data_IF_562458227486
#
_entry.id   IF_562458227486
#
_cell.length_a   1.000
_cell.length_b   1.000
_cell.length_c   1.000
_cell.angle_alpha   90.00
_cell.angle_beta   90.00
_cell.angle_gamma   90.00
#
_symmetry.space_group_name_H-M   'P 1'
#
loop_
_entity.id
_entity.type
_entity.pdbx_description
1 polymer ?
#
# COMPACT_ATOMS: atom_id res chain seq x y z
N UNK A 1 4.19 35.95 -13.18
CA UNK A 1 5.18 34.58 -13.39
C UNK A 1 3.85 33.87 -12.60
N UNK A 2 3.34 32.94 -13.48
CA UNK A 2 2.20 32.03 -13.14
C UNK A 2 2.29 31.56 -11.79
N UNK A 3 1.46 31.20 -10.91
CA UNK A 3 1.51 30.03 -10.09
C UNK A 3 0.68 29.42 -9.96
N UNK A 4 0.96 27.92 -9.20
CA UNK A 4 -0.40 27.02 -8.96
C UNK A 4 0.17 26.29 -7.25
N UNK A 5 -0.57 26.24 -6.47
CA UNK A 5 -0.62 26.14 -4.95
C UNK A 5 0.51 26.66 -4.24
N UNK A 6 0.35 28.51 -4.66
CA UNK A 6 1.02 29.22 -3.70
C UNK A 6 2.42 28.93 -4.29
N UNK A 7 2.87 28.22 -5.35
CA UNK A 7 4.80 28.22 -5.98
C UNK A 7 4.64 28.74 -7.47
N UNK A 8 5.69 28.77 -7.76
CA UNK A 8 5.97 29.28 -9.15
C UNK A 8 6.12 28.31 -10.17
N UNK A 9 5.49 28.68 -11.33
CA UNK A 9 5.02 27.72 -12.37
C UNK A 9 6.18 28.49 -14.21
N UNK A 10 6.53 27.40 -14.44
CA UNK A 10 7.57 28.05 -15.89
C UNK A 10 6.30 27.65 -16.86
N UNK A 11 6.46 28.07 -18.00
CA UNK A 11 5.91 28.24 -19.34
C UNK A 11 5.57 27.06 -20.12
N UNK A 12 6.11 25.81 -19.35
CA UNK A 12 5.61 24.82 -19.77
C UNK A 12 4.75 24.08 -18.87
N UNK A 13 4.68 24.76 -17.88
CA UNK A 13 3.66 24.09 -16.78
C UNK A 13 4.40 23.10 -15.62
N UNK A 14 5.85 23.47 -15.64
CA UNK A 14 6.61 22.77 -14.74
C UNK A 14 6.79 23.44 -13.66
N UNK A 15 6.35 23.18 -12.49
CA UNK A 15 6.81 23.92 -11.02
C UNK A 15 8.17 24.07 -10.42
N UNK A 16 8.24 25.04 -9.91
CA UNK A 16 9.22 25.58 -9.91
C UNK A 16 10.20 25.57 -8.25
N UNK A 17 11.59 26.25 -8.59
CA UNK A 17 12.37 25.70 -7.74
C UNK A 17 12.19 26.03 -6.29
N UNK A 18 11.51 26.95 -6.30
CA UNK A 18 10.18 26.99 -5.32
C UNK A 18 9.47 26.13 -4.31
N UNK A 19 9.14 25.25 -5.29
CA UNK A 19 8.49 24.08 -4.97
C UNK A 19 9.36 23.00 -4.72
N UNK A 20 10.38 23.19 -5.74
CA UNK A 20 11.36 21.42 -5.59
C UNK A 20 11.67 21.74 -3.95
N UNK A 21 12.35 22.79 -3.48
CA UNK A 21 12.70 23.63 -1.95
C UNK A 21 11.71 23.05 -0.97
N UNK A 22 10.49 23.40 -1.30
CA UNK A 22 9.56 23.70 -0.09
C UNK A 22 9.20 21.56 -0.13
N UNK A 23 9.47 21.08 -1.21
CA UNK A 23 8.92 19.37 -1.29
C UNK A 23 10.10 18.60 -1.14
N UNK A 24 11.04 19.06 -0.94
CA UNK A 24 12.87 18.46 -0.49
C UNK A 24 12.75 17.60 -1.79
N UNK A 25 12.87 17.90 -2.81
CA UNK A 25 12.86 17.46 -4.33
C UNK A 25 14.56 18.20 -4.72
N UNK A 26 15.11 17.48 -5.63
CA UNK A 26 16.29 17.75 -6.13
C UNK A 26 15.53 18.98 -7.49
N UNK A 27 16.99 20.53 -7.55
CA UNK A 27 16.70 21.67 -7.83
C UNK A 27 15.96 21.24 -9.04
N UNK A 28 16.40 20.01 -9.94
CA UNK A 28 16.17 20.07 -11.28
C UNK A 28 15.14 19.04 -11.42
N UNK A 29 15.00 18.47 -10.31
CA UNK A 29 13.26 17.49 -10.49
C UNK A 29 11.94 18.07 -10.89
N UNK A 30 11.44 17.57 -12.37
CA UNK A 30 10.48 17.48 -12.49
C UNK A 30 9.17 17.37 -12.29
N UNK A 31 8.18 18.40 -11.58
CA UNK A 31 7.00 18.09 -11.66
C UNK A 31 5.99 19.44 -12.18
N UNK A 32 4.99 18.43 -13.00
CA UNK A 32 3.85 19.37 -13.81
C UNK A 32 2.87 19.50 -12.90
N UNK A 33 2.35 20.48 -13.24
CA UNK A 33 1.26 21.36 -12.38
C UNK A 33 -0.06 20.09 -12.51
N UNK A 34 -0.06 19.59 -13.88
CA UNK A 34 -1.30 18.73 -14.03
C UNK A 34 -1.43 17.44 -13.09
N UNK A 35 -0.39 17.01 -12.66
CA UNK A 35 0.12 15.69 -11.51
C UNK A 35 -0.57 16.38 -10.36
N UNK A 36 -0.41 17.77 -9.97
CA UNK A 36 -0.78 18.55 -8.86
C UNK A 36 -2.22 18.59 -8.74
N UNK A 37 -2.96 18.92 -9.98
CA UNK A 37 -4.34 19.07 -10.70
C UNK A 37 -5.11 17.77 -10.05
N UNK A 38 -4.76 16.53 -10.81
CA UNK A 38 -4.74 15.06 -10.44
C UNK A 38 -4.65 14.70 -9.04
N UNK A 39 -3.91 14.75 -8.21
CA UNK A 39 -3.93 14.84 -6.89
C UNK A 39 -5.23 15.40 -6.45
N UNK A 40 -5.64 17.14 -6.83
CA UNK A 40 -6.68 17.53 -6.25
C UNK A 40 -8.02 17.27 -6.61
N UNK A 41 -7.78 16.71 -7.94
CA UNK A 41 -9.31 16.26 -8.31
C UNK A 41 -9.64 14.85 -7.94
N UNK A 42 -8.53 13.89 -7.84
CA UNK A 42 -8.87 12.67 -7.64
C UNK A 42 -9.80 13.19 -6.00
N UNK A 43 -8.66 13.53 -5.06
CA UNK A 43 -8.55 13.17 -3.78
C UNK A 43 -10.32 13.63 -3.59
N UNK A 44 -10.77 14.94 -4.23
CA UNK A 44 -11.84 15.85 -4.23
C UNK A 44 -13.01 14.96 -4.05
N UNK A 45 -12.62 14.24 -5.96
CA UNK A 45 -13.83 13.18 -6.20
C UNK A 45 -14.14 11.86 -5.29
N UNK A 46 -12.49 11.64 -4.68
CA UNK A 46 -12.72 10.16 -4.51
C UNK A 46 -13.68 10.08 -2.72
N UNK A 47 -13.41 11.85 -2.03
CA UNK A 47 -13.98 12.05 -0.56
C UNK A 47 -14.96 12.20 -0.60
N UNK A 48 -15.83 12.31 -2.50
CA UNK A 48 -16.87 13.33 -1.80
C UNK A 48 -18.33 12.53 -1.22
N UNK A 49 -18.18 11.18 -0.95
CA UNK A 49 -19.04 10.61 -0.81
C UNK A 49 -19.43 11.26 0.87
N UNK A 50 -18.40 10.73 1.70
CA UNK A 50 -17.86 11.15 2.96
C UNK A 50 -18.19 12.08 3.11
N UNK A 51 -17.94 13.04 2.54
CA UNK A 51 -18.48 14.60 2.73
C UNK A 51 -19.83 15.40 2.96
N UNK A 52 -20.46 14.65 1.94
CA UNK A 52 -22.11 14.50 1.45
C UNK A 52 -22.41 14.11 2.72
N UNK A 53 -22.07 12.70 3.36
CA UNK A 53 -22.84 11.99 4.24
C UNK A 53 -22.26 12.90 5.21
N UNK A 54 -21.67 13.59 5.90
CA UNK A 54 -20.86 14.14 6.75
C UNK A 54 -22.25 15.79 6.49
N UNK A 55 -22.62 16.37 5.74
CA UNK A 55 -23.32 17.12 5.68
C UNK A 55 -22.51 18.56 5.07
N UNK A 56 -20.94 18.18 5.12
CA UNK A 56 -20.08 19.36 4.16
C UNK A 56 -19.79 18.94 2.97
N UNK A 57 -19.42 20.79 2.50
CA UNK A 57 -19.18 20.79 1.35
C UNK A 57 -17.87 20.61 0.63
N UNK A 58 -16.59 20.38 1.37
CA UNK A 58 -15.45 19.64 1.29
C UNK A 58 -15.03 18.59 2.22
N UNK A 59 -14.63 17.83 1.88
CA UNK A 59 -13.38 17.36 2.64
C UNK A 59 -12.04 17.66 3.59
N UNK A 60 -11.26 18.27 2.64
CA UNK A 60 -10.32 18.89 2.94
C UNK A 60 -10.73 20.07 2.54
N UNK A 61 -10.32 20.97 3.83
CA UNK A 61 -10.22 22.69 3.73
C UNK A 61 -8.86 23.04 2.99
N UNK A 62 -7.90 21.81 3.38
CA UNK A 62 -6.50 22.74 2.34
C UNK A 62 -5.79 21.06 2.05
N UNK A 63 -5.14 21.35 1.46
CA UNK A 63 -4.02 20.05 0.55
C UNK A 63 -2.83 20.46 0.67
N UNK A 64 -1.55 20.40 1.35
CA UNK A 64 -0.13 20.57 1.11
C UNK A 64 0.02 19.87 0.22
N UNK A 65 0.37 20.19 -0.74
CA UNK A 65 0.81 19.85 -2.43
C UNK A 65 2.26 19.46 -2.23
N UNK A 66 3.34 20.59 -1.46
CA UNK A 66 4.24 20.30 -1.11
C UNK A 66 5.20 18.97 -0.50
N UNK A 67 4.21 18.88 0.92
CA UNK A 67 4.20 18.16 2.18
C UNK A 67 4.21 16.95 1.67
N UNK A 68 2.73 16.95 0.83
CA UNK A 68 2.10 15.55 -0.11
C UNK A 68 3.29 14.89 -0.97
N UNK A 69 3.91 15.91 -1.93
CA UNK A 69 4.84 15.44 -2.34
C UNK A 69 6.38 15.00 -1.92
N UNK A 70 6.48 15.67 -1.05
CA UNK A 70 7.56 15.53 -0.10
C UNK A 70 7.63 14.03 0.89
N UNK A 71 6.70 13.47 1.41
CA UNK A 71 6.13 12.61 2.26
C UNK A 71 6.29 11.23 1.32
N UNK A 72 6.26 11.20 0.09
CA UNK A 72 5.62 10.52 -1.30
C UNK A 72 7.44 10.31 -1.98
N UNK A 73 7.73 11.05 -1.98
CA UNK A 73 9.26 11.56 -2.69
C UNK A 73 10.32 10.87 -1.59
N UNK A 74 10.41 10.89 -0.58
CA UNK A 74 10.52 10.47 0.84
C UNK A 74 10.82 8.99 0.44
N UNK A 75 9.72 8.00 0.66
CA UNK A 75 9.31 6.45 0.63
C UNK A 75 9.27 6.16 -0.83
N UNK A 76 9.83 7.04 -2.37
CA UNK A 76 10.62 6.40 -3.08
C UNK A 76 11.99 6.48 -3.21
N UNK A 77 12.31 7.19 -2.87
CA UNK A 77 14.17 8.04 -2.41
C UNK A 77 14.29 6.18 -2.18
N UNK A 78 13.55 5.99 -0.54
CA UNK A 78 14.22 4.78 0.07
C UNK A 78 14.76 3.53 -0.77
N UNK A 79 13.04 3.45 -1.47
CA UNK A 79 13.07 2.33 -2.08
C UNK A 79 14.22 2.21 -3.39
N UNK A 80 14.34 3.61 -4.39
CA UNK A 80 15.32 3.39 -5.13
C UNK A 80 16.73 3.10 -4.64
N UNK A 81 16.70 3.82 -3.05
CA UNK A 81 18.19 3.87 -2.68
C UNK A 81 18.54 2.02 -2.27
N UNK A 82 17.59 1.41 -2.38
CA UNK A 82 17.43 0.25 -1.97
C UNK A 82 17.96 -0.94 -2.49
N UNK A 83 17.67 -0.29 -4.07
CA UNK A 83 17.86 -1.46 -5.20
C UNK A 83 19.05 -1.09 -6.10
N UNK A 84 19.45 0.02 -5.86
CA UNK A 84 20.37 1.01 -6.57
C UNK A 84 21.65 1.59 -6.26
N UNK A 85 21.59 1.61 -4.73
CA UNK A 85 22.54 2.15 -3.76
C UNK A 85 22.85 3.39 -3.73
N UNK A 86 22.37 4.27 -3.00
CA UNK A 86 22.30 5.80 -3.19
C UNK A 86 23.00 6.13 -4.31
N UNK A 87 22.88 5.75 -5.23
CA UNK A 87 23.19 6.27 -6.39
C UNK A 87 22.23 7.54 -6.97
N UNK A 88 22.70 8.45 -7.39
CA UNK A 88 22.24 9.48 -8.15
C UNK A 88 21.28 9.49 -9.74
N UNK A 89 21.43 8.05 -9.74
CA UNK A 89 20.48 7.41 -10.97
C UNK A 89 19.48 8.39 -11.37
N UNK A 90 19.13 9.13 -12.63
CA UNK A 90 18.16 9.50 -13.50
C UNK A 90 17.33 9.24 -14.37
N UNK A 91 18.03 8.09 -14.61
CA UNK A 91 17.64 7.08 -15.71
C UNK A 91 17.62 5.75 -15.44
N UNK A 92 16.46 4.64 -16.18
CA UNK A 92 15.85 3.32 -15.72
C UNK A 92 16.05 2.84 -17.08
N UNK A 93 16.62 2.06 -17.15
CA UNK A 93 16.41 0.76 -18.23
C UNK A 93 15.53 0.18 -18.24
N UNK A 94 14.61 -0.60 -18.55
CA UNK A 94 13.73 -1.92 -18.74
C UNK A 94 14.32 -2.99 -17.53
N UNK A 95 15.57 -3.25 -18.34
CA UNK A 95 16.23 -4.06 -16.92
C UNK A 95 16.66 -3.40 -15.69
N UNK A 96 16.71 -2.34 -15.24
CA UNK A 96 16.20 -1.73 -13.77
C UNK A 96 14.91 -1.52 -13.60
N UNK A 97 14.17 -1.91 -14.48
CA UNK A 97 12.41 -1.61 -13.87
C UNK A 97 12.62 -2.77 -13.30
N UNK A 98 13.08 -4.06 -13.86
CA UNK A 98 12.74 -5.42 -13.68
C UNK A 98 13.30 -5.70 -12.46
N UNK A 99 14.43 -4.77 -11.67
CA UNK A 99 14.72 -5.07 -10.71
C UNK A 99 14.58 -4.24 -9.83
N UNK A 100 13.52 -3.73 -9.26
CA UNK A 100 12.69 -2.75 -8.40
C UNK A 100 11.87 -3.65 -8.02
N UNK A 101 11.77 -3.94 -6.79
CA UNK A 101 10.93 -4.36 -5.51
C UNK A 101 9.56 -4.55 -6.22
N UNK A 102 8.80 -5.39 -6.07
CA UNK A 102 7.21 -5.54 -6.49
C UNK A 102 6.46 -5.29 -5.28
N UNK A 103 6.91 -4.97 -3.85
CA UNK A 103 6.30 -4.36 -2.68
C UNK A 103 7.13 -4.33 -1.88
N UNK A 104 6.29 -3.72 -0.77
CA UNK A 104 7.16 -3.52 0.63
C UNK A 104 6.26 -3.77 1.85
N UNK A 105 7.02 -3.85 3.16
CA UNK A 105 5.98 -3.68 4.11
C UNK A 105 6.38 -2.60 4.87
N UNK A 106 5.30 -2.03 5.75
CA UNK A 106 6.04 -1.08 6.53
C UNK A 106 5.19 -1.45 8.15
N UNK A 107 6.08 -0.69 8.78
CA UNK A 107 5.47 -1.35 10.46
C UNK A 107 5.08 0.64 10.83
N UNK A 108 3.88 0.72 11.51
CA UNK A 108 3.41 2.16 11.38
C UNK A 108 3.30 2.57 13.19
N UNK A 109 3.55 3.91 13.29
CA UNK A 109 3.96 3.70 15.21
C UNK A 109 2.83 4.59 15.18
N UNK A 110 1.65 5.16 14.32
CA UNK A 110 0.54 5.40 14.41
C UNK A 110 -0.31 5.10 13.46
N UNK A 111 -1.42 4.22 13.99
CA UNK A 111 -2.27 3.52 13.38
C UNK A 111 -3.27 4.49 12.52
N UNK A 112 -3.40 4.99 11.59
CA UNK A 112 -4.34 5.92 10.70
C UNK A 112 -4.59 5.26 9.60
N UNK A 113 -5.79 4.81 9.17
CA UNK A 113 -5.77 3.87 8.24
C UNK A 113 -7.54 4.95 6.94
N UNK A 114 -7.41 6.41 7.57
CA UNK A 114 -8.22 7.21 6.69
C UNK A 114 -7.65 8.28 6.38
N UNK A 115 -6.04 8.70 7.39
CA UNK A 115 -5.81 10.17 7.07
C UNK A 115 -4.33 9.62 7.11
N UNK A 116 -3.22 9.08 6.16
CA UNK A 116 -2.19 8.36 6.56
C UNK A 116 -1.52 10.10 6.66
N UNK A 117 0.10 9.38 7.51
CA UNK A 117 1.46 10.40 7.64
C UNK A 117 2.35 9.22 7.16
N UNK A 118 2.71 9.25 5.82
CA UNK A 118 3.64 8.10 5.59
C UNK A 118 5.16 8.38 6.63
N UNK A 119 5.49 9.81 6.88
CA UNK A 119 6.59 10.10 7.94
C UNK A 119 6.47 8.73 8.96
N UNK A 120 5.49 9.07 9.33
CA UNK A 120 4.96 7.52 10.96
C UNK A 120 5.41 6.45 10.56
N UNK A 121 5.73 6.02 9.29
CA UNK A 121 5.72 4.72 8.80
C UNK A 121 7.05 4.03 8.18
N UNK A 122 7.71 2.93 9.04
CA UNK A 122 8.77 2.49 8.90
C UNK A 122 9.25 1.26 7.74
N UNK A 123 9.88 1.23 6.58
CA UNK A 123 10.08 0.09 5.66
C UNK A 123 10.80 -0.66 6.28
N UNK A 124 10.04 -2.10 6.83
CA UNK A 124 10.48 -3.20 7.25
C UNK A 124 11.25 -4.16 6.42
N UNK A 125 10.05 -4.31 5.62
CA UNK A 125 10.91 -5.46 3.87
C UNK A 125 10.79 -5.15 2.95
N UNK A 126 11.42 -5.74 1.78
CA UNK A 126 11.21 -5.21 0.76
C UNK A 126 10.83 -6.91 -0.52
N UNK A 127 9.77 -7.03 -1.49
CA UNK A 127 9.93 -8.12 -1.95
C UNK A 127 10.27 -8.31 -2.99
N UNK A 128 11.46 -8.67 -3.41
CA UNK A 128 12.15 -8.27 -4.81
C UNK A 128 11.71 -9.14 -5.98
N UNK A 129 10.81 -10.30 -5.42
CA UNK A 129 10.07 -11.00 -6.43
C UNK A 129 8.46 -10.85 -6.25
N UNK A 130 7.77 -11.29 -7.30
CA UNK A 130 6.32 -11.56 -7.12
C UNK A 130 6.28 -12.93 -6.70
N UNK A 131 6.92 -13.80 -6.69
CA UNK A 131 6.43 -15.09 -5.72
C UNK A 131 6.58 -14.60 -3.93
N UNK A 132 7.55 -13.71 -3.61
CA UNK A 132 7.68 -12.65 -2.31
C UNK A 132 6.64 -11.91 -2.00
N UNK A 133 6.34 -11.46 -2.71
CA UNK A 133 5.00 -10.56 -2.37
C UNK A 133 3.90 -11.47 -2.49
N UNK A 134 3.77 -12.34 -2.95
CA UNK A 134 2.51 -13.15 -3.34
C UNK A 134 2.75 -13.82 -1.90
N UNK A 135 3.67 -14.50 -1.14
CA UNK A 135 4.14 -15.56 -0.01
C UNK A 135 3.33 -14.30 1.44
N UNK A 136 3.97 -13.18 1.07
CA UNK A 136 3.83 -12.18 2.26
C UNK A 136 2.53 -11.62 2.57
N UNK A 137 1.47 -11.72 1.11
CA UNK A 137 0.06 -11.63 1.25
C UNK A 137 -0.65 -12.86 2.04
N UNK A 138 -0.25 -13.66 1.05
CA UNK A 138 -0.77 -15.10 1.84
C UNK A 138 -0.65 -15.12 3.10
N UNK A 139 0.16 -15.02 3.43
CA UNK A 139 0.91 -15.25 5.19
C UNK A 139 -0.22 -14.28 6.16
N UNK A 140 -0.50 -13.24 5.65
CA UNK A 140 -0.98 -12.07 6.05
C UNK A 140 -2.58 -12.29 6.07
N UNK A 141 -2.92 -12.94 5.03
CA UNK A 141 -4.45 -13.52 5.02
C UNK A 141 -4.82 -14.68 5.95
N UNK A 142 -3.66 -15.57 5.99
CA UNK A 142 -3.83 -16.84 7.12
C UNK A 142 -3.20 -17.05 8.17
N UNK A 143 -1.70 -16.36 8.45
CA UNK A 143 -1.21 -16.22 9.64
C UNK A 143 -1.88 -15.07 10.54
N UNK A 144 -3.43 -14.48 9.91
CA UNK A 144 -3.95 -13.61 10.36
C UNK A 144 -2.69 -12.34 11.01
N UNK A 145 -1.69 -11.81 9.54
CA UNK A 145 -0.78 -11.53 10.45
C UNK A 145 -1.25 -10.28 9.55
N UNK A 146 -1.01 -8.59 10.59
CA UNK A 146 -0.91 -7.53 9.74
C UNK A 146 0.78 -7.52 9.08
N UNK A 147 0.86 -7.76 8.07
CA UNK A 147 2.21 -7.54 7.05
C UNK A 147 2.21 -5.83 6.56
N UNK A 148 1.38 -5.41 6.65
CA UNK A 148 1.75 -3.73 6.05
C UNK A 148 1.97 -3.72 4.75
N UNK A 149 2.03 -4.76 3.94
CA UNK A 149 1.91 -4.78 2.74
C UNK A 149 1.53 -3.52 1.56
N UNK A 150 1.99 -3.01 1.26
CA UNK A 150 2.54 -1.86 -0.11
C UNK A 150 2.80 -2.46 -1.19
N UNK A 151 1.89 -2.74 -2.44
CA UNK A 151 2.36 -2.76 -3.72
C UNK A 151 3.60 -1.84 -4.40
N UNK A 152 4.15 -2.00 -5.33
CA UNK A 152 4.74 -1.53 -6.00
C UNK A 152 4.51 -2.11 -7.49
N UNK A 153 4.46 -1.10 -8.54
CA UNK A 153 4.43 -1.35 -9.83
C UNK A 153 4.89 0.13 -10.76
N UNK A 154 6.17 -0.75 -10.94
CA UNK A 154 7.34 0.06 -11.81
C UNK A 154 7.54 -0.45 -13.86
N UNK A 155 6.38 -1.44 -13.78
CA UNK A 155 6.18 -1.42 -15.38
C UNK A 155 6.15 -0.43 -16.53
N UNK A 156 6.42 -0.47 -17.91
CA UNK A 156 6.25 0.35 -19.00
C UNK A 156 4.84 0.79 -18.88
N UNK A 157 3.65 0.05 -18.70
CA UNK A 157 2.23 0.00 -18.63
C UNK A 157 2.00 1.37 -18.01
N UNK A 158 2.47 1.02 -16.25
CA UNK A 158 2.67 1.96 -15.16
C UNK A 158 2.95 3.06 -15.64
N UNK A 159 3.68 3.78 -16.12
CA UNK A 159 4.65 5.10 -16.97
C UNK A 159 3.36 5.33 -17.75
N UNK A 160 2.06 4.82 -18.12
CA UNK A 160 1.15 5.49 -19.27
C UNK A 160 0.14 6.06 -18.50
N UNK A 161 -1.01 7.02 -19.46
CA UNK A 161 -1.85 7.57 -19.03
C UNK A 161 -2.80 6.49 -18.93
N UNK A 162 -4.04 6.53 -17.95
CA UNK A 162 -4.98 5.11 -18.47
C UNK A 162 -6.08 5.90 -19.42
N UNK A 163 -6.53 5.05 -20.18
CA UNK A 163 -7.91 5.46 -20.47
C UNK A 163 -9.09 5.15 -19.91
N UNK A 164 -9.69 6.42 -19.04
CA UNK A 164 -10.79 5.33 -18.00
C UNK A 164 -11.58 5.83 -18.15
N UNK A 165 -13.28 5.02 -18.07
CA UNK A 165 -14.32 5.86 -18.22
C UNK A 165 -15.08 6.12 -17.18
N UNK A 166 -15.76 7.43 -17.03
CA UNK A 166 -15.84 8.68 -16.08
C UNK A 166 -16.44 7.64 -14.77
N UNK A 167 -16.97 6.52 -14.73
CA UNK A 167 -17.16 5.88 -12.95
C UNK A 167 -15.47 5.22 -12.68
N UNK A 168 -14.48 4.70 -13.59
CA UNK A 168 -13.43 4.25 -12.90
C UNK A 168 -12.36 6.02 -12.58
N UNK A 169 -12.48 6.80 -13.54
CA UNK A 169 -11.74 8.05 -12.99
C UNK A 169 -12.20 8.43 -12.12
N UNK A 170 -13.02 8.28 -11.38
CA UNK A 170 -13.23 8.89 -9.77
C UNK A 170 -12.66 8.38 -8.90
N UNK A 171 -12.25 6.97 -8.73
CA UNK A 171 -11.72 5.96 -7.78
C UNK A 171 -9.89 5.42 -8.18
N UNK A 172 -9.49 6.17 -9.27
CA UNK A 172 -8.34 5.84 -9.74
C UNK A 172 -7.53 6.83 -9.74
N UNK A 173 -6.27 7.20 -9.14
CA UNK A 173 -5.44 8.50 -9.65
C UNK A 173 -4.53 8.21 -10.82
N UNK A 174 -4.73 9.13 -11.84
CA UNK A 174 -4.58 8.86 -12.99
C UNK A 174 -3.50 10.04 -13.68
N UNK A 175 -2.63 9.66 -13.39
CA UNK A 175 -1.91 11.47 -13.70
C UNK A 175 -1.39 11.64 -15.18
N UNK A 176 -1.49 12.60 -16.03
CA UNK A 176 -1.37 12.85 -17.24
C UNK A 176 0.55 12.71 -17.52
N UNK A 177 0.93 11.11 -17.42
CA UNK A 177 2.61 10.85 -18.04
C UNK A 177 2.88 11.91 -19.70
N UNK A 178 2.18 12.43 -20.24
CA UNK A 178 2.55 12.28 -22.01
C UNK A 178 3.50 13.50 -21.55
N UNK A 179 3.83 14.06 -20.37
CA UNK A 179 4.43 15.62 -19.72
C UNK A 179 5.89 14.71 -18.95
N UNK A 180 5.91 13.82 -19.06
CA UNK A 180 7.08 12.51 -18.76
C UNK A 180 7.56 12.04 -19.58
N UNK A 181 8.19 12.20 -20.62
CA UNK A 181 8.50 11.75 -21.89
C UNK A 181 9.74 10.46 -21.70
N UNK A 182 9.55 9.18 -22.32
CA UNK A 182 10.44 8.25 -22.17
C UNK A 182 11.36 9.11 -22.86
N UNK A 183 12.92 8.63 -22.28
CA UNK A 183 14.23 9.42 -23.50
C UNK A 183 14.18 8.28 -24.85
N UNK A 184 15.31 8.87 -25.38
CA UNK A 184 15.32 8.92 -26.82
C UNK A 184 15.91 7.51 -27.09
N UNK A 185 16.89 6.90 -25.94
CA UNK A 185 17.21 5.45 -26.29
C UNK A 185 16.40 4.28 -25.35
N UNK A 186 15.26 5.10 -25.08
CA UNK A 186 14.27 3.94 -24.63
C UNK A 186 13.92 4.06 -22.74
N UNK A 187 14.89 4.40 -22.47
CA UNK A 187 15.24 4.49 -20.70
C UNK A 187 14.44 5.55 -20.37
N UNK A 188 13.79 5.01 -18.82
CA UNK A 188 12.22 6.04 -18.29
C UNK A 188 13.49 7.14 -17.26
N UNK A 189 12.47 8.16 -17.41
CA UNK A 189 13.17 9.29 -16.23
C UNK A 189 12.69 8.89 -14.77
N UNK A 190 13.19 9.63 -13.96
CA UNK A 190 13.69 9.31 -12.41
C UNK A 190 12.11 9.70 -11.97
N UNK A 191 11.56 11.03 -12.99
CA UNK A 191 10.30 11.72 -12.99
C UNK A 191 8.97 10.72 -13.29
N UNK A 192 9.15 9.93 -14.21
CA UNK A 192 8.33 9.09 -14.92
C UNK A 192 7.97 8.12 -13.67
N UNK A 193 9.43 7.24 -13.50
CA UNK A 193 9.19 6.13 -12.24
C UNK A 193 8.50 6.66 -10.68
N UNK A 194 8.95 8.04 -10.54
CA UNK A 194 8.09 8.27 -9.47
C UNK A 194 6.57 8.66 -9.73
N UNK A 195 6.03 9.07 -10.99
CA UNK A 195 5.05 9.17 -11.47
C UNK A 195 3.83 7.60 -10.99
N UNK A 196 4.79 6.70 -11.63
CA UNK A 196 4.20 5.17 -11.35
C UNK A 196 4.31 5.14 -9.62
N UNK A 197 5.15 5.00 -9.02
CA UNK A 197 5.15 5.22 -7.59
C UNK A 197 4.04 5.51 -7.21
N UNK A 198 3.84 6.68 -7.32
CA UNK A 198 2.08 7.64 -6.98
C UNK A 198 1.25 7.18 -7.46
N UNK A 199 1.03 6.22 -8.72
CA UNK A 199 0.24 5.85 -8.75
C UNK A 199 -0.15 4.16 -8.23
N UNK A 200 1.05 3.42 -7.78
CA UNK A 200 0.61 2.63 -6.94
C UNK A 200 0.57 2.61 -5.54
N UNK A 201 1.12 3.45 -4.91
CA UNK A 201 0.76 4.53 -4.20
C UNK A 201 -1.16 4.86 -3.66
N UNK A 202 -1.41 5.05 -4.68
CA UNK A 202 -2.75 5.16 -4.30
C UNK A 202 -3.11 7.01 -4.85
N UNK A 203 -1.99 8.09 -4.57
CA UNK A 203 -2.18 9.60 -5.21
C UNK A 203 -2.92 10.37 -3.98
N UNK A 204 -3.23 9.86 -2.88
CA UNK A 204 -4.15 10.02 -1.73
C UNK A 204 -3.44 11.33 -1.18
N UNK A 205 -3.41 12.41 -0.46
CA UNK A 205 -3.46 13.57 0.14
C UNK A 205 -3.53 12.71 1.90
N UNK A 206 -1.94 13.38 1.91
CA UNK A 206 -1.49 13.09 3.60
C UNK A 206 -1.77 13.99 4.51
N UNK A 207 -1.93 13.47 5.69
CA UNK A 207 -1.58 14.32 6.76
C UNK A 207 0.18 14.99 7.10
N UNK A 208 0.55 16.04 7.37
CA UNK A 208 1.11 16.62 7.27
C UNK A 208 1.01 18.31 6.99
N UNK A 209 2.28 18.88 6.99
CA UNK A 209 2.96 20.15 6.41
C UNK A 209 0.96 21.29 6.95
N UNK A 210 0.57 21.60 6.02
CA UNK A 210 -0.43 22.43 6.33
C UNK A 210 -1.76 21.94 6.24
N UNK A 211 -2.01 20.54 5.55
CA UNK A 211 -3.31 19.75 4.94
C UNK A 211 -4.14 19.34 5.96
N UNK A 212 -5.17 20.35 5.84
CA UNK A 212 -6.38 20.36 7.06
C UNK A 212 -7.69 19.90 6.37
N UNK A 213 -8.56 19.30 7.38
CA UNK A 213 -9.19 18.45 7.30
C UNK A 213 -10.91 19.44 7.22
N UNK A 214 -12.11 19.25 7.10
CA UNK A 214 -13.48 19.95 7.70
C UNK A 214 -13.48 19.42 9.06
N UNK A 215 -13.81 20.53 9.73
CA UNK A 215 -13.39 20.05 11.23
C UNK A 215 -14.35 18.64 11.53
N UNK A 216 -15.52 18.64 11.08
CA UNK A 216 -16.69 17.29 11.34
C UNK A 216 -16.12 16.09 10.38
N UNK A 217 -15.15 16.54 9.33
CA UNK A 217 -14.60 14.76 8.60
C UNK A 217 -13.15 14.48 9.67
N UNK A 218 -12.35 15.62 10.43
CA UNK A 218 -11.79 15.18 11.32
C UNK A 218 -12.15 14.42 12.56
N UNK A 219 -13.51 15.23 12.98
CA UNK A 219 -13.78 14.38 13.68
C UNK A 219 -14.48 13.35 13.85
N UNK A 220 -15.48 12.54 12.66
CA UNK A 220 -15.64 11.32 12.39
C UNK A 220 -14.36 10.34 12.04
N UNK A 221 -13.32 11.32 11.58
CA UNK A 221 -12.22 10.36 11.31
C UNK A 221 -11.30 10.05 12.83
N UNK A 222 -11.34 10.53 13.61
CA UNK A 222 -10.64 10.41 15.21
C UNK A 222 -12.12 9.38 15.60
N UNK A 223 -13.26 9.67 15.54
CA UNK A 223 -14.08 8.96 15.96
C UNK A 223 -14.29 7.14 15.53
N UNK A 224 -14.03 7.36 14.11
CA UNK A 224 -14.23 5.69 13.12
C UNK A 224 -12.39 5.10 14.24
N UNK A 225 -11.22 6.47 14.02
CA UNK A 225 -10.61 5.42 14.34
C UNK A 225 -9.85 4.94 15.79
N UNK A 226 -10.43 5.32 16.67
CA UNK A 226 -11.10 5.48 18.27
C UNK A 226 -11.74 3.82 17.63
N UNK A 227 -12.86 3.65 17.30
CA UNK A 227 -13.50 2.21 17.39
C UNK A 227 -12.77 1.53 16.82
N UNK A 228 -11.96 1.28 15.35
CA UNK A 228 -11.11 0.21 14.42
C UNK A 228 -10.50 -0.15 15.26
N UNK A 229 -10.58 -1.99 15.14
CA UNK A 229 -9.30 -2.27 15.62
C UNK A 229 -8.82 -3.44 14.42
N UNK A 230 -7.61 -3.48 14.37
CA UNK A 230 -7.06 -4.53 13.57
C UNK A 230 -7.38 -6.01 14.12
N UNK A 231 -7.66 -6.68 12.70
CA UNK A 231 -8.39 -8.08 13.08
C UNK A 231 -7.47 -8.64 12.90
N UNK A 232 -6.13 -8.41 12.62
CA UNK A 232 -4.96 -9.80 12.67
C UNK A 232 -4.89 -9.54 13.84
N UNK A 233 -3.83 -11.03 14.52
CA UNK A 233 -3.43 -11.65 15.48
C UNK A 233 -2.51 -11.08 16.25
N UNK A 234 -1.41 -10.46 15.03
CA UNK A 234 -0.07 -9.77 15.17
C UNK A 234 0.11 -9.15 14.23
N UNK A 235 1.29 -7.89 14.27
CA UNK A 235 1.69 -7.26 13.30
C UNK A 235 2.95 -7.73 13.09
N UNK A 236 3.57 -7.71 11.66
CA UNK A 236 4.53 -8.69 11.26
C UNK A 236 6.07 -7.85 11.96
N UNK A 237 5.85 -6.90 12.53
CA UNK A 237 6.68 -6.43 13.33
C UNK A 237 7.15 -6.81 14.88
N UNK A 238 5.88 -6.97 15.24
CA UNK A 238 5.64 -7.48 16.75
C UNK A 238 5.95 -8.72 17.05
N UNK A 239 6.01 -9.49 15.40
CA UNK A 239 6.57 -10.72 15.59
C UNK A 239 7.97 -10.88 15.46
N UNK A 240 8.55 -10.10 14.42
CA UNK A 240 10.16 -10.17 13.96
C UNK A 240 10.44 -9.44 15.39
N UNK A 241 10.27 -9.10 16.02
CA UNK A 241 11.02 -8.48 17.52
C UNK A 241 10.96 -9.03 19.30
N UNK A 242 9.96 -10.35 18.77
CA UNK A 242 9.42 -11.20 19.59
C UNK A 242 8.82 -10.37 21.16
N UNK A 243 8.45 -9.50 20.62
CA UNK A 243 7.45 -9.42 21.66
C UNK A 243 5.61 -9.70 21.63
N UNK A 244 5.42 -10.51 20.68
CA UNK A 244 4.48 -11.79 20.08
C UNK A 244 5.19 -13.00 20.13
N UNK A 245 5.07 -14.11 21.20
CA UNK A 245 5.23 -15.36 20.61
C UNK A 245 4.00 -15.67 19.79
N UNK A 246 4.05 -15.83 18.47
CA UNK A 246 3.38 -16.04 17.69
C UNK A 246 2.73 -17.30 17.33
N UNK A 247 3.56 -18.29 17.08
CA UNK A 247 3.64 -19.69 17.33
C UNK A 247 2.39 -20.27 18.77
N UNK A 248 2.97 -19.63 19.90
CA UNK A 248 1.81 -19.98 20.77
C UNK A 248 0.51 -18.78 20.88
N UNK A 249 0.88 -18.32 20.35
CA UNK A 249 -0.69 -17.55 20.05
C UNK A 249 -1.53 -17.88 18.75
N UNK A 250 -1.04 -18.31 17.74
CA UNK A 250 -1.70 -19.11 16.60
C UNK A 250 -2.34 -20.15 17.24
N UNK A 251 -1.41 -21.25 18.02
CA UNK A 251 -2.16 -22.26 18.32
C UNK A 251 -3.13 -22.15 19.14
N UNK A 252 -3.14 -21.39 20.19
CA UNK A 252 -4.10 -21.23 21.29
C UNK A 252 -5.75 -20.85 20.29
N UNK A 253 -5.25 -19.81 19.25
CA UNK A 253 -7.08 -19.78 18.60
C UNK A 253 -7.12 -21.02 17.82
N UNK A 254 -6.14 -21.39 17.39
CA UNK A 254 -5.99 -22.57 16.68
C UNK A 254 -7.25 -24.22 17.82
N UNK A 255 -6.30 -24.23 18.79
CA UNK A 255 -7.39 -24.98 19.73
C UNK A 255 -9.09 -24.50 20.37
N UNK A 256 -9.03 -23.09 20.03
CA UNK A 256 -10.74 -22.72 20.46
C UNK A 256 -11.27 -23.07 19.42
N UNK A 257 -10.77 -23.29 18.12
CA UNK A 257 -11.55 -23.61 16.73
C UNK A 257 -11.58 -21.96 15.54
N UNK A 258 -10.94 -21.36 16.62
CA UNK A 258 -11.47 -20.23 15.17
C UNK A 258 -10.26 -20.16 14.07
N UNK A 259 -9.28 -20.90 14.05
CA UNK A 259 -8.70 -21.12 11.89
C UNK A 259 -9.17 -22.52 11.67
N UNK A 260 -10.04 -23.03 12.50
CA UNK A 260 -11.02 -24.66 12.05
C UNK A 260 -11.05 -24.42 9.88
N UNK A 261 -11.43 -23.35 9.80
CA UNK A 261 -11.76 -23.60 8.52
C UNK A 261 -10.24 -23.51 7.28
N UNK A 262 -9.01 -22.64 8.13
CA UNK A 262 -8.03 -22.45 7.31
C UNK A 262 -7.59 -24.01 7.83
N UNK A 263 -7.31 -24.64 9.09
CA UNK A 263 -7.28 -26.45 9.45
C UNK A 263 -7.60 -27.29 8.31
N UNK A 264 -8.93 -26.80 8.33
CA UNK A 264 -9.76 -27.95 7.02
C UNK A 264 -9.00 -27.72 5.67
N UNK A 265 -9.10 -26.47 5.15
CA UNK A 265 -8.98 -26.27 4.01
C UNK A 265 -7.09 -26.60 3.43
N UNK A 266 -6.48 -26.78 4.38
CA UNK A 266 -4.79 -27.44 4.13
C UNK A 266 -5.22 -28.83 4.33
N UNK A 267 -5.74 -29.89 5.24
CA UNK A 267 -5.95 -30.87 5.36
C UNK A 267 -6.44 -31.45 3.98
N UNK A 268 -7.28 -30.91 3.26
CA UNK A 268 -7.68 -31.50 2.06
C UNK A 268 -7.10 -30.67 0.90
N UNK A 269 -6.12 -29.84 0.86
CA UNK A 269 -5.38 -29.43 -0.26
C UNK A 269 -5.97 -28.65 -1.09
N UNK A 270 -6.98 -28.03 -0.48
CA UNK A 270 -7.83 -26.82 -1.18
C UNK A 270 -6.76 -25.51 -1.65
N UNK A 271 -6.93 -25.53 -2.92
CA UNK A 271 -6.73 -24.42 -3.15
C UNK A 271 -6.58 -23.01 -2.92
N UNK A 272 -6.16 -22.15 -1.97
CA UNK A 272 -6.83 -21.19 -1.22
C UNK A 272 -7.59 -20.25 -1.75
N UNK A 273 -7.61 -19.81 -3.14
CA UNK A 273 -8.31 -18.90 -3.36
C UNK A 273 -9.68 -19.53 -4.07
N UNK A 274 -9.73 -21.04 -3.76
CA UNK A 274 -11.11 -21.51 -3.45
C UNK A 274 -11.75 -21.42 -2.54
N UNK A 275 -10.77 -20.93 -1.33
CA UNK A 275 -12.15 -20.84 -0.24
C UNK A 275 -12.76 -19.60 0.07
N UNK A 276 -12.49 -18.66 -0.37
CA UNK A 276 -12.54 -17.44 -0.11
C UNK A 276 -13.19 -16.93 -1.38
N UNK A 277 -13.39 -17.64 -2.95
CA UNK A 277 -13.71 -16.22 -4.10
C UNK A 277 -14.84 -17.10 -4.60
N UNK A 278 -15.59 -16.33 -4.92
CA UNK A 278 -16.93 -16.51 -6.33
C UNK A 278 -17.24 -18.34 -5.54
N UNK A 279 -17.48 -18.66 -6.65
CA UNK A 279 -18.32 -20.33 -6.54
C UNK A 279 -17.42 -20.97 -5.48
N UNK A 280 -16.09 -21.48 -5.36
CA UNK A 280 -15.44 -21.61 -4.99
C UNK A 280 -15.64 -21.96 -3.35
N UNK A 281 -15.73 -20.54 -3.09
CA UNK A 281 -16.27 -19.90 -2.17
C UNK A 281 -17.15 -20.74 -1.11
N UNK A 282 -17.97 -20.46 -1.67
CA UNK A 282 -19.74 -21.27 -1.52
C UNK A 282 -19.47 -22.73 -1.56
N UNK A 283 -18.65 -23.18 -2.23
CA UNK A 283 -18.62 -24.65 -2.00
C UNK A 283 -17.75 -25.26 -1.01
N UNK A 284 -16.84 -24.68 -0.97
CA UNK A 284 -15.53 -25.15 0.59
C UNK A 284 -16.93 -24.53 1.78
N UNK A 285 -17.38 -23.70 1.72
CA UNK A 285 -18.22 -23.19 2.87
C UNK A 285 -19.21 -24.58 2.93
N UNK A 286 -19.77 -24.79 2.01
CA UNK A 286 -20.84 -25.80 2.36
C UNK A 286 -20.20 -27.30 2.65
N UNK A 287 -18.95 -27.34 1.61
CA UNK A 287 -18.46 -29.06 3.08
C UNK A 287 -18.14 -28.50 3.86
N UNK A 288 -17.36 -27.47 4.41
CA UNK A 288 -16.31 -27.09 5.75
C UNK A 288 -18.21 -27.39 7.15
N UNK A 289 -19.15 -26.89 6.35
CA UNK A 289 -20.36 -26.81 7.09
C UNK A 289 -20.55 -28.13 7.82
N UNK A 290 -20.77 -28.68 6.15
CA UNK A 290 -21.41 -30.58 6.33
C UNK A 290 -20.27 -31.23 6.83
N UNK A 291 -18.86 -30.73 7.20
CA UNK A 291 -17.87 -31.67 7.85
C UNK A 291 -18.42 -31.42 9.24
N UNK A 292 -17.80 -30.00 10.22
CA UNK A 292 -18.44 -29.59 10.89
C UNK A 292 -19.43 -30.22 11.87
N UNK A 293 -20.99 -29.98 10.78
CA UNK A 293 -22.40 -30.47 11.25
C UNK A 293 -21.62 -32.56 11.28
N UNK A 294 -21.07 -33.02 10.57
CA UNK A 294 -20.83 -34.30 10.59
C UNK A 294 -19.96 -34.30 12.02
N UNK A 295 -19.62 -33.70 12.68
CA UNK A 295 -18.67 -33.29 14.11
C UNK A 295 -17.03 -33.54 13.80
N UNK A 296 -16.48 -32.91 12.56
CA UNK A 296 -15.22 -32.56 12.25
C UNK A 296 -14.90 -31.45 13.42
N UNK A 297 -13.27 -31.60 13.81
CA UNK A 297 -12.83 -30.59 14.59
C UNK A 297 -11.16 -30.73 14.54
N UNK A 298 -10.85 -30.07 14.04
CA UNK A 298 -9.16 -29.70 14.33
C UNK A 298 -8.42 -30.65 15.67
N UNK A 299 -7.66 -32.09 14.64
CA UNK A 299 -7.05 -32.55 15.73
C UNK A 299 -5.97 -32.15 16.26
N UNK A 300 -5.21 -32.22 17.31
CA UNK A 300 -3.90 -31.57 17.31
C UNK A 300 -2.55 -31.38 16.62
N UNK A 301 -2.38 -32.89 15.95
CA UNK A 301 -2.23 -33.01 15.14
C UNK A 301 -1.63 -31.97 13.47
N UNK A 302 -3.26 -31.84 13.49
CA UNK A 302 -3.43 -30.71 11.94
C UNK A 302 -3.72 -29.46 12.74
N UNK A 303 -3.56 -29.11 13.87
CA UNK A 303 -3.48 -27.70 14.47
C UNK A 303 -1.50 -27.52 14.54
N UNK A 304 -1.06 -28.81 15.13
CA UNK A 304 0.34 -28.45 14.74
C UNK A 304 0.82 -28.73 13.71
N UNK A 305 0.40 -29.15 12.91
CA UNK A 305 0.99 -29.03 11.06
C UNK A 305 0.68 -27.76 10.62
N UNK A 306 -0.70 -27.30 11.06
CA UNK A 306 -0.61 -25.62 10.74
C UNK A 306 0.04 -25.05 11.63
N UNK A 307 0.24 -24.90 12.25
CA UNK A 307 1.16 -23.92 13.11
C UNK A 307 2.52 -24.01 12.60
N UNK A 308 2.82 -25.04 12.33
CA UNK A 308 4.63 -25.02 12.15
C UNK A 308 4.21 -25.01 10.85
N UNK A 309 4.02 -25.37 9.67
CA UNK A 309 3.67 -24.64 7.96
C UNK A 309 3.61 -22.98 7.92
N UNK A 310 2.69 -22.65 9.06
CA UNK A 310 2.86 -20.96 9.13
C UNK A 310 3.94 -20.13 9.33
N UNK A 311 4.69 -20.73 10.27
CA UNK A 311 5.92 -20.67 10.87
C UNK A 311 7.21 -20.88 10.27
N UNK A 312 7.26 -22.14 9.56
CA UNK A 312 8.26 -22.53 8.62
C UNK A 312 8.04 -21.37 7.41
N UNK A 313 7.09 -21.17 7.17
CA UNK A 313 7.04 -19.86 5.67
C UNK A 313 7.26 -18.27 6.35
N UNK A 314 6.60 -18.48 7.18
CA UNK A 314 7.38 -16.65 8.06
C UNK A 314 8.79 -16.73 8.10
N UNK A 315 9.01 -17.21 8.45
CA UNK A 315 10.17 -17.87 8.91
C UNK A 315 11.55 -17.29 7.55
N UNK A 316 11.01 -18.30 6.50
CA UNK A 316 11.25 -18.74 5.64
C UNK A 316 11.60 -16.82 4.49
N UNK A 317 10.66 -16.14 4.59
CA UNK A 317 10.14 -14.81 4.07
C UNK A 317 10.73 -14.09 4.84
N UNK A 318 10.81 -13.69 6.18
CA UNK A 318 11.33 -12.71 6.98
C UNK A 318 13.37 -12.82 6.58
N UNK A 319 13.39 -13.73 6.82
CA UNK A 319 15.21 -14.28 6.23
C UNK A 319 15.48 -13.46 5.21
N UNK A 320 15.11 -13.51 3.96
CA UNK A 320 15.23 -12.82 2.72
C UNK A 320 15.12 -11.53 2.35
N UNK A 321 14.05 -11.28 3.33
CA UNK A 321 13.57 -10.19 2.83
C UNK A 321 13.08 -8.59 3.80
N UNK A 322 13.77 -9.18 5.63
CA UNK A 322 13.74 -7.96 6.24
C UNK A 322 14.88 -6.93 5.48
N UNK A 323 15.10 -5.72 6.33
CA UNK A 323 16.37 -4.66 5.90
C UNK A 323 16.36 -4.59 7.58
#
# INVERSE_FOLDING_TARGET
TDTAYGYSVDKNGYMGSDFNKAAGLPEDFKIHKSTLDEIYSFNTSFKEHTANDLGVSNYYTNIDMADTIRQYYSKFNQIINHSFGNSNKTSFSVEDLNSLPKGYSIHNTDFKFMFQNLDSQTITNFYNTQERYNEAEQLGMFGHINIGLQPLNFTPQSMQTQNLDENSAKYTFNPDMSVYPQNEDGSYSKEALFMSFLKSSGGEALEGGNTTLNPLVKAHIEAMTKESFDGSLASLDDIMTGKVDFASLLKGYAQDGWLDADIYAMEKGVAWQNTSIGYGGAWFDNQFNQAKANGWKASNQSIDSYVNSIMDRLNNLIGQTRV
#
